data_IF_913979650967
#
_entry.id   IF_913979650967
#
_cell.length_a   1.000
_cell.length_b   1.000
_cell.length_c   1.000
_cell.angle_alpha   90.00
_cell.angle_beta   90.00
_cell.angle_gamma   90.00
#
_symmetry.space_group_name_H-M   'P 1'
#
loop_
_entity.id
_entity.type
_entity.pdbx_description
1 polymer ?
#
# COMPACT_ATOMS: atom_id res chain seq x y z
N UNK A 1 2.48 -16.05 -11.59
CA UNK A 1 2.73 -14.94 -10.75
C UNK A 1 2.01 -14.50 -9.79
N UNK A 2 1.82 -13.89 -8.87
CA UNK A 2 0.23 -13.48 -8.35
C UNK A 2 -0.68 -12.26 -8.81
N UNK A 3 0.13 -11.58 -9.17
CA UNK A 3 -0.63 -10.53 -10.18
C UNK A 3 -1.51 -11.36 -11.86
N UNK A 4 -1.17 -12.68 -12.30
CA UNK A 4 -1.66 -12.80 -12.94
C UNK A 4 -2.79 -13.62 -12.96
N UNK A 5 -3.56 -13.54 -11.70
CA UNK A 5 -5.00 -13.84 -10.89
C UNK A 5 -5.91 -12.81 -11.38
N UNK A 6 -6.75 -12.86 -12.44
CA UNK A 6 -7.73 -11.72 -12.21
C UNK A 6 -8.67 -10.60 -11.23
N UNK A 7 -8.27 -11.55 -10.09
CA UNK A 7 -8.62 -10.99 -8.60
C UNK A 7 -8.15 -10.55 -7.54
N UNK A 8 -6.71 -10.56 -8.24
CA UNK A 8 -5.58 -9.93 -7.13
C UNK A 8 -5.78 -8.50 -7.02
N UNK A 9 -6.20 -7.78 -6.82
CA UNK A 9 -6.45 -6.34 -6.30
C UNK A 9 -7.88 -6.56 -5.44
N UNK A 10 -8.79 -7.21 -5.99
CA UNK A 10 -10.07 -7.44 -5.33
C UNK A 10 -10.04 -7.86 -4.04
N UNK A 11 -8.45 -9.28 -4.26
CA UNK A 11 -8.10 -9.33 -2.76
C UNK A 11 -7.45 -9.13 -1.60
N UNK A 12 -6.28 -8.01 -2.60
CA UNK A 12 -5.76 -7.13 -1.70
C UNK A 12 -6.28 -5.97 -0.81
N UNK A 13 -7.88 -5.40 -1.65
CA UNK A 13 -8.89 -4.72 -0.96
C UNK A 13 -9.46 -5.26 0.14
N UNK A 14 -9.41 -6.62 0.20
CA UNK A 14 -10.41 -7.21 0.97
C UNK A 14 -9.43 -7.46 2.17
N UNK A 15 -7.66 -7.58 1.56
CA UNK A 15 -6.97 -7.39 3.21
C UNK A 15 -6.82 -6.51 3.54
N UNK A 16 -6.63 -5.37 2.96
CA UNK A 16 -6.31 -3.98 3.25
C UNK A 16 -7.65 -3.39 4.21
N UNK A 17 -8.78 -3.78 3.91
CA UNK A 17 -10.20 -3.28 4.66
C UNK A 17 -10.61 -4.24 5.45
N UNK A 18 -9.94 -5.57 5.65
CA UNK A 18 -10.81 -6.58 6.67
C UNK A 18 -10.83 -5.78 7.78
N UNK A 19 -11.88 -6.25 8.60
CA UNK A 19 -12.88 -5.96 9.79
C UNK A 19 -11.71 -6.40 11.24
N UNK A 20 -11.25 -7.99 11.09
CA UNK A 20 -10.32 -8.26 11.59
C UNK A 20 -8.94 -7.32 11.75
N UNK A 21 -8.73 -6.68 12.82
CA UNK A 21 -6.99 -6.01 12.79
C UNK A 21 -6.12 -6.94 12.35
N UNK A 22 -6.14 -7.90 12.77
CA UNK A 22 -4.79 -9.08 12.65
C UNK A 22 -4.57 -9.53 11.49
N UNK A 23 -6.00 -9.75 10.96
CA UNK A 23 -5.68 -10.26 9.15
C UNK A 23 -5.43 -8.87 8.76
N UNK A 24 -6.07 -7.59 9.00
CA UNK A 24 -5.51 -6.45 7.84
C UNK A 24 -4.20 -6.26 7.81
N UNK A 25 -4.12 -6.20 9.58
CA UNK A 25 -1.83 -6.04 9.63
C UNK A 25 -1.73 -6.92 8.94
N UNK A 26 -1.51 -8.41 8.77
CA UNK A 26 -0.92 -9.21 7.84
C UNK A 26 -1.07 -8.79 6.11
N UNK A 27 -2.22 -8.38 5.77
CA UNK A 27 -2.30 -8.02 4.41
C UNK A 27 -1.77 -6.30 4.39
N UNK A 28 -1.69 -5.87 5.05
CA UNK A 28 -0.62 -3.93 5.09
C UNK A 28 0.98 -4.87 5.05
N UNK A 29 1.28 -6.08 5.72
CA UNK A 29 3.01 -6.30 5.95
C UNK A 29 3.01 -7.18 4.59
N UNK A 30 2.49 -7.87 4.33
CA UNK A 30 2.47 -8.86 2.88
C UNK A 30 2.49 -7.90 1.82
N UNK A 31 1.48 -6.97 1.60
CA UNK A 31 1.60 -5.81 0.50
C UNK A 31 3.67 -5.22 1.13
N UNK A 32 3.74 -4.85 1.57
CA UNK A 32 5.03 -4.24 2.25
C UNK A 32 6.11 -5.04 1.63
N UNK A 33 6.14 -6.53 1.70
CA UNK A 33 7.12 -7.03 1.44
C UNK A 33 6.76 -7.11 0.02
N UNK A 34 6.02 -7.01 -0.76
CA UNK A 34 5.88 -7.53 -2.57
C UNK A 34 6.25 -5.93 -2.84
N UNK A 35 5.96 -5.14 -2.89
CA UNK A 35 6.62 -3.74 -2.96
C UNK A 35 7.86 -3.45 -2.59
N UNK A 36 8.80 -4.05 -1.40
CA UNK A 36 10.19 -3.82 -0.75
C UNK A 36 10.69 -5.07 -1.64
N UNK A 37 10.25 -5.51 -3.08
CA UNK A 37 10.72 -7.11 -3.24
C UNK A 37 11.05 -6.55 -4.49
N UNK A 38 9.87 -5.83 -5.24
CA UNK A 38 10.08 -5.91 -6.70
C UNK A 38 9.28 -4.80 -7.50
N UNK A 39 10.77 -3.59 -7.83
CA UNK A 39 9.77 -2.27 -8.19
C UNK A 39 8.69 -2.34 -9.41
N UNK A 40 9.04 -2.87 -10.28
CA UNK A 40 7.90 -3.11 -11.29
C UNK A 40 6.40 -3.75 -11.09
N UNK A 41 6.52 -4.62 -10.02
CA UNK A 41 5.83 -5.09 -9.33
C UNK A 41 4.89 -3.78 -8.43
N UNK A 42 5.58 -3.37 -7.98
CA UNK A 42 5.20 -1.85 -6.94
C UNK A 42 4.37 -1.12 -8.00
N UNK A 43 4.94 -0.54 -9.28
CA UNK A 43 4.44 0.41 -9.89
C UNK A 43 2.92 -0.23 -9.97
N UNK A 44 2.76 -1.49 -10.94
CA UNK A 44 1.37 -2.09 -11.06
C UNK A 44 0.92 -1.87 -9.64
N UNK A 45 1.00 -2.47 -8.78
CA UNK A 45 0.36 -1.75 -7.49
C UNK A 45 0.18 -0.39 -6.98
N UNK A 46 0.42 0.27 -7.58
CA UNK A 46 0.29 1.85 -7.23
C UNK A 46 -0.59 2.13 -8.60
N UNK A 47 -0.86 1.79 -9.74
CA UNK A 47 -1.49 2.07 -10.93
C UNK A 47 -3.25 2.02 -10.37
N UNK A 48 -3.35 1.37 -9.42
CA UNK A 48 -4.54 1.14 -8.36
C UNK A 48 -5.31 1.75 -7.39
N UNK A 49 -6.21 1.63 -7.19
CA UNK A 49 -6.87 2.23 -5.46
C UNK A 49 -6.18 2.13 -4.41
N UNK A 50 -5.25 1.31 -4.30
CA UNK A 50 -4.24 0.77 -3.25
C UNK A 50 -3.16 2.02 -2.06
N UNK A 51 -2.77 2.93 -3.01
CA UNK A 51 -2.08 4.03 -2.91
C UNK A 51 -3.57 4.93 -1.41
N UNK A 52 -4.44 5.42 -2.27
CA UNK A 52 -5.60 6.12 -1.58
C UNK A 52 -6.22 4.98 -0.23
N UNK A 53 -6.26 4.08 -0.24
CA UNK A 53 -6.32 3.13 0.99
C UNK A 53 -5.77 3.04 1.89
N UNK A 54 -3.99 2.82 1.25
CA UNK A 54 -3.04 3.02 2.33
C UNK A 54 -3.14 4.42 3.22
N UNK A 55 -3.42 5.47 2.76
CA UNK A 55 -3.07 7.06 2.84
C UNK A 55 -4.82 6.86 4.04
N UNK A 56 -5.69 5.90 3.51
CA UNK A 56 -6.79 6.31 4.73
C UNK A 56 -6.37 5.81 5.86
N UNK A 57 -5.55 4.73 5.87
CA UNK A 57 -5.25 3.51 6.85
C UNK A 57 -4.30 4.41 7.71
N UNK A 58 -3.38 5.15 7.43
CA UNK A 58 -2.83 5.76 7.65
C UNK A 58 -3.15 7.39 8.73
N UNK A 59 -4.30 8.06 8.09
CA UNK A 59 -5.18 8.82 9.36
C UNK A 59 -6.57 8.28 9.75
N UNK A 60 -6.15 7.06 10.14
CA UNK A 60 -7.61 6.34 11.23
C UNK A 60 -7.36 6.79 12.43
N UNK A 61 -7.56 7.28 13.21
CA UNK A 61 -7.39 7.53 14.29
C UNK A 61 -8.18 6.27 15.83
N UNK A 62 -7.15 5.04 15.34
CA UNK A 62 -7.91 3.78 16.24
C UNK A 62 -6.34 3.04 16.49
N UNK A 63 -6.43 2.95 18.07
CA UNK A 63 -5.24 2.67 18.77
C UNK A 63 -4.90 0.91 18.45
N UNK A 64 -6.14 0.49 17.97
CA UNK A 64 -6.05 -1.03 17.65
C UNK A 64 -5.23 -1.85 16.50
N UNK A 65 -5.72 -0.83 15.91
CA UNK A 65 -5.01 -0.73 14.01
C UNK A 65 -3.32 -0.18 14.01
N UNK A 66 -2.98 0.23 15.37
CA UNK A 66 -1.23 0.83 14.92
C UNK A 66 -0.33 0.06 14.08
N UNK A 67 -0.29 -1.06 14.34
CA UNK A 67 0.38 -1.97 13.42
C UNK A 67 0.16 -1.84 11.80
N UNK A 68 -0.51 -1.91 11.58
CA UNK A 68 -1.45 -1.88 10.13
C UNK A 68 -1.21 -0.74 9.71
N UNK A 69 -1.03 0.73 10.67
CA UNK A 69 -0.81 1.79 10.07
C UNK A 69 0.82 1.85 9.97
N UNK A 70 1.55 1.58 11.16
CA UNK A 70 3.36 2.03 10.08
C UNK A 70 3.64 1.36 9.53
N UNK A 71 3.05 -0.13 9.22
CA UNK A 71 3.33 -0.78 7.99
C UNK A 71 2.52 0.16 6.59
N UNK A 72 1.34 0.61 6.76
CA UNK A 72 0.68 1.70 5.50
C UNK A 72 1.58 2.47 5.39
N UNK A 73 2.52 3.79 6.38
CA UNK A 73 3.14 4.12 6.14
C UNK A 73 4.64 3.62 5.41
N UNK A 74 5.02 2.87 5.97
CA UNK A 74 6.17 2.15 5.19
C UNK A 74 6.18 1.71 3.47
N UNK A 75 4.88 1.06 2.90
CA UNK A 75 4.47 0.77 1.62
C UNK A 75 4.86 2.42 1.46
N UNK A 76 4.06 3.31 1.75
CA UNK A 76 3.83 4.67 0.80
C UNK A 76 5.65 5.35 0.92
N UNK A 77 6.13 5.00 1.94
CA UNK A 77 7.60 5.44 1.93
C UNK A 77 8.55 4.31 1.23
N UNK A 78 8.25 3.31 1.65
CA UNK A 78 9.30 2.77 0.04
C UNK A 78 8.87 2.69 -1.31
N UNK A 79 7.70 2.94 -1.66
CA UNK A 79 6.93 3.34 -3.14
C UNK A 79 7.44 4.95 -3.21
N UNK A 80 7.75 5.77 -2.65
CA UNK A 80 8.51 6.91 -2.75
C UNK A 80 9.78 6.53 -3.05
N UNK A 81 10.61 6.29 -2.07
CA UNK A 81 11.96 5.17 -2.43
C UNK A 81 12.27 5.00 -3.93
N UNK A 82 11.38 3.83 -4.42
CA UNK A 82 11.45 3.09 -5.44
C UNK A 82 11.01 4.24 -6.72
N UNK A 83 10.40 5.60 -5.88
CA UNK A 83 10.20 6.95 -7.50
C UNK A 83 8.55 6.15 -8.14
N UNK A 84 7.95 5.38 -7.37
CA UNK A 84 6.58 4.88 -8.19
C UNK A 84 5.30 5.74 -7.68
N UNK A 85 6.12 6.94 -6.64
CA UNK A 85 4.50 7.71 -5.94
C UNK A 85 5.44 8.85 -5.86
N UNK A 86 4.96 9.93 -5.62
CA UNK A 86 5.98 11.58 -5.82
C UNK A 86 4.95 12.19 -4.29
N UNK A 87 5.33 13.08 -3.90
CA UNK A 87 4.48 14.29 -3.18
C UNK A 87 3.70 14.83 -4.03
N UNK A 88 2.55 15.03 -3.47
CA UNK A 88 2.24 16.53 -4.48
C UNK A 88 3.48 17.51 -4.83
N UNK A 89 4.10 17.99 -3.76
CA UNK A 89 4.42 19.51 -4.17
C UNK A 89 5.81 19.25 -5.14
N UNK A 90 5.95 17.71 -5.53
CA UNK A 90 7.43 17.68 -6.44
C UNK A 90 7.08 17.33 -7.66
N UNK A 91 5.82 17.00 -8.32
CA UNK A 91 5.16 17.24 -9.50
C UNK A 91 5.12 18.75 -10.24
N UNK A 92 5.55 19.40 -9.72
CA UNK A 92 5.58 20.88 -10.36
C UNK A 92 6.65 21.41 -10.78
N UNK A 93 7.31 21.01 -10.45
CA UNK A 93 9.22 21.74 -10.46
C UNK A 93 9.67 21.02 -12.21
N UNK A 94 9.04 20.11 -11.85
CA UNK A 94 9.65 19.32 -13.79
C UNK A 94 8.82 19.50 -15.08
N UNK A 95 7.62 20.72 -15.04
CA UNK A 95 6.96 20.69 -16.42
C UNK A 95 7.80 22.56 -17.12
#
# INVERSE_FOLDING_TARGET
KLLDLNSWVESLRCLLANPNNEIQYRGVYMLYNIINGDRDTAAKIFETDVMEILMALTKLDNPEIKKAQEYAEKCLQTAENLGVIRKPDEGALSA
#
